data_IF_691235783415
#
_entry.id   IF_691235783415
#
_cell.length_a   1.000
_cell.length_b   1.000
_cell.length_c   1.000
_cell.angle_alpha   90.00
_cell.angle_beta   90.00
_cell.angle_gamma   90.00
#
_symmetry.space_group_name_H-M   'P 1'
#
loop_
_entity.id
_entity.type
_entity.pdbx_description
1 polymer ?
#
# COMPACT_ATOMS: atom_id res chain seq x y z
N UNK A 1 23.93 -42.18 5.01
CA UNK A 1 23.05 -41.16 5.77
C UNK A 1 23.04 -40.05 4.91
N UNK A 2 21.79 -39.49 4.56
CA UNK A 2 21.56 -38.20 3.37
C UNK A 2 20.87 -37.62 3.98
N UNK A 3 21.48 -36.84 5.04
CA UNK A 3 20.93 -35.44 5.21
C UNK A 3 21.18 -34.49 4.22
N UNK A 4 20.15 -34.25 3.73
CA UNK A 4 20.50 -32.89 3.18
C UNK A 4 20.68 -31.93 4.24
N UNK A 5 21.66 -31.31 4.12
CA UNK A 5 21.90 -29.69 4.69
C UNK A 5 21.92 -28.82 4.20
N UNK A 6 21.12 -27.51 4.24
CA UNK A 6 21.30 -26.37 3.99
C UNK A 6 22.38 -25.23 4.09
N UNK A 7 22.69 -24.84 3.58
CA UNK A 7 23.55 -23.72 3.55
C UNK A 7 23.56 -22.19 3.27
N UNK A 8 23.79 -21.55 4.56
CA UNK A 8 23.44 -20.17 4.08
C UNK A 8 23.81 -19.40 3.29
N UNK A 9 24.58 -18.88 2.37
CA UNK A 9 25.29 -18.23 1.15
C UNK A 9 24.77 -17.00 0.74
N UNK A 10 26.03 -15.84 1.41
CA UNK A 10 25.45 -14.72 1.05
C UNK A 10 25.88 -14.18 -0.62
N UNK A 11 24.77 -14.42 -1.82
CA UNK A 11 25.37 -13.90 -3.07
C UNK A 11 24.13 -12.73 -3.29
N UNK A 12 23.71 -11.86 -2.26
CA UNK A 12 22.93 -10.82 -2.74
C UNK A 12 23.93 -9.61 -2.52
N UNK A 13 23.62 -9.08 -3.69
CA UNK A 13 23.97 -7.10 -3.87
C UNK A 13 23.15 -6.70 -4.04
N UNK A 14 22.64 -5.41 -3.09
CA UNK A 14 21.94 -4.59 -3.55
C UNK A 14 22.32 -3.20 -3.40
N UNK A 15 21.71 -1.81 -4.07
CA UNK A 15 22.12 -0.82 -4.50
C UNK A 15 20.78 -0.14 -3.48
N UNK A 16 21.19 0.93 -3.10
CA UNK A 16 19.86 2.02 -2.72
C UNK A 16 20.71 3.70 -3.26
N UNK A 17 20.34 4.36 -3.57
CA UNK A 17 20.74 5.61 -3.72
C UNK A 17 19.41 6.16 -4.17
N UNK A 18 19.83 7.67 -4.17
CA UNK A 18 18.55 8.46 -3.42
C UNK A 18 19.02 9.79 -3.31
N UNK A 19 17.57 10.65 -3.53
CA UNK A 19 17.85 11.94 -3.35
C UNK A 19 16.91 12.38 -1.65
N UNK A 20 17.71 13.54 -1.17
CA UNK A 20 17.07 13.85 0.02
C UNK A 20 17.32 15.11 0.29
N UNK A 21 16.07 16.25 0.41
CA UNK A 21 16.12 17.85 0.31
C UNK A 21 15.46 18.26 1.46
N UNK A 22 15.69 19.06 2.32
CA UNK A 22 15.05 19.79 3.30
C UNK A 22 15.21 21.58 2.99
N UNK A 23 14.12 21.62 2.98
CA UNK A 23 13.67 23.09 2.84
C UNK A 23 12.78 23.76 4.22
N UNK A 24 13.84 24.39 4.85
CA UNK A 24 13.54 24.75 6.30
C UNK A 24 13.13 26.76 5.99
N UNK A 25 12.13 27.46 6.04
CA UNK A 25 11.69 28.50 5.88
C UNK A 25 10.83 29.28 7.23
N UNK A 26 11.69 30.46 6.93
CA UNK A 26 10.85 31.28 8.51
C UNK A 26 10.02 32.21 7.13
N UNK A 27 8.57 32.12 7.10
CA UNK A 27 7.98 32.95 6.18
C UNK A 27 7.49 34.04 6.46
N UNK A 28 7.28 34.34 7.83
CA UNK A 28 7.45 35.56 8.55
C UNK A 28 7.24 35.62 9.89
N UNK A 29 8.58 36.61 10.26
CA UNK A 29 9.02 37.07 11.47
C UNK A 29 8.55 38.41 12.18
N UNK A 30 7.40 38.22 12.97
CA UNK A 30 7.38 39.79 13.63
C UNK A 30 7.14 39.56 15.46
N UNK A 31 6.39 40.72 15.63
CA UNK A 31 6.74 40.63 17.44
C UNK A 31 5.39 39.59 17.34
N UNK A 32 4.28 39.70 17.16
CA UNK A 32 3.26 38.90 17.39
C UNK A 32 2.77 38.10 16.61
N UNK A 33 3.54 37.80 15.52
CA UNK A 33 3.29 36.75 14.03
C UNK A 33 4.50 35.75 13.65
N UNK A 34 4.52 34.71 14.07
CA UNK A 34 5.51 33.59 13.17
C UNK A 34 4.98 32.36 12.46
N UNK A 35 5.60 32.48 11.40
CA UNK A 35 5.28 30.93 10.57
C UNK A 35 6.34 30.83 10.16
N UNK A 36 6.73 29.49 10.84
CA UNK A 36 7.53 28.61 10.21
C UNK A 36 7.32 27.43 9.31
N UNK A 37 8.00 27.12 8.44
CA UNK A 37 7.87 25.93 7.41
C UNK A 37 9.33 24.73 7.39
N UNK A 38 9.01 23.63 7.62
CA UNK A 38 9.91 22.23 7.04
C UNK A 38 9.27 21.99 6.29
N UNK A 39 9.89 21.53 5.41
CA UNK A 39 9.39 20.56 3.88
C UNK A 39 11.14 19.58 3.95
N UNK A 40 10.28 18.49 3.95
CA UNK A 40 11.48 17.03 4.35
C UNK A 40 10.60 16.08 2.51
N UNK A 41 11.70 16.18 1.74
CA UNK A 41 11.63 15.19 0.73
C UNK A 41 12.57 14.65 0.64
N UNK A 42 12.34 12.74 0.29
CA UNK A 42 13.06 12.06 -0.01
C UNK A 42 12.58 10.81 -1.23
N UNK A 43 13.87 11.12 -2.04
CA UNK A 43 13.67 9.08 -3.49
C UNK A 43 14.27 8.80 -2.87
N UNK A 44 14.47 6.95 -2.72
CA UNK A 44 14.99 6.01 -2.79
C UNK A 44 14.37 5.42 -4.12
N UNK A 45 16.02 5.14 -4.51
CA UNK A 45 15.77 4.13 -5.80
C UNK A 45 16.10 2.47 -4.86
N UNK A 46 15.88 1.57 -4.59
CA UNK A 46 16.27 0.53 -4.71
C UNK A 46 16.21 -0.48 -5.64
N UNK A 47 17.60 -1.27 -5.66
CA UNK A 47 18.06 -2.35 -7.20
C UNK A 47 19.07 -3.32 -6.30
N UNK A 48 18.33 -4.33 -7.13
CA UNK A 48 19.44 -5.81 -6.57
C UNK A 48 19.85 -5.69 -8.12
N UNK A 49 21.77 -5.46 -7.69
CA UNK A 49 22.45 -5.68 -8.29
C UNK A 49 22.85 -7.20 -9.12
N UNK A 50 22.93 -7.88 -8.00
CA UNK A 50 23.40 -9.48 -8.21
C UNK A 50 22.23 -10.41 -7.02
N UNK A 51 21.96 -11.45 -7.71
CA UNK A 51 21.04 -12.71 -7.50
C UNK A 51 21.51 -13.78 -7.45
N UNK A 52 22.81 -14.14 -6.74
CA UNK A 52 23.05 -15.76 -7.01
C UNK A 52 24.50 -15.54 -8.01
N UNK A 53 25.03 -17.14 -8.35
CA UNK A 53 26.03 -16.97 -9.00
C UNK A 53 25.23 -17.00 -10.84
N UNK A 54 23.74 -17.55 -10.63
CA UNK A 54 23.41 -17.38 -12.37
C UNK A 54 22.38 -16.08 -12.70
N UNK A 55 22.13 -15.21 -11.37
CA UNK A 55 21.07 -14.28 -11.70
C UNK A 55 19.88 -14.54 -11.89
N UNK A 56 19.69 -15.90 -11.77
CA UNK A 56 17.78 -16.49 -11.29
C UNK A 56 17.01 -15.85 -10.92
N UNK A 57 15.76 -15.26 -11.79
CA UNK A 57 14.72 -14.77 -10.26
C UNK A 57 14.04 -15.89 -9.19
N UNK A 58 14.02 -15.36 -8.11
CA UNK A 58 13.09 -15.88 -6.96
C UNK A 58 11.95 -15.51 -6.61
N UNK A 59 11.50 -16.41 -6.84
CA UNK A 59 9.78 -15.86 -6.32
C UNK A 59 9.76 -16.74 -5.21
N UNK A 60 8.60 -15.35 -4.79
CA UNK A 60 8.60 -15.52 -3.06
C UNK A 60 7.00 -14.99 -2.33
N UNK A 61 7.00 -15.21 -1.67
CA UNK A 61 5.47 -15.24 -0.73
C UNK A 61 4.44 -15.91 -1.71
N UNK A 62 4.75 -16.91 -1.75
CA UNK A 62 3.79 -17.93 -2.05
C UNK A 62 2.68 -18.28 -1.22
N UNK A 63 1.41 -17.73 -1.86
CA UNK A 63 0.31 -18.24 -1.62
C UNK A 63 -0.67 -18.60 -2.03
N UNK A 64 -2.22 -18.20 -2.30
CA UNK A 64 -3.00 -18.75 -3.28
C UNK A 64 -2.40 -18.49 -5.00
N UNK A 65 -2.79 -19.45 -5.93
CA UNK A 65 -2.35 -19.12 -7.25
C UNK A 65 -0.93 -19.12 -7.40
N UNK A 66 -0.11 -18.77 -6.53
CA UNK A 66 0.88 -18.32 -7.31
C UNK A 66 2.08 -17.65 -5.91
N UNK A 67 3.03 -17.15 -6.38
CA UNK A 67 4.01 -16.35 -5.60
C UNK A 67 3.63 -14.63 -6.18
N UNK A 68 3.42 -13.73 -5.06
CA UNK A 68 2.82 -12.75 -4.92
C UNK A 68 4.21 -11.82 -5.43
N UNK A 69 5.50 -12.24 -5.10
CA UNK A 69 6.31 -11.51 -5.19
C UNK A 69 7.47 -11.92 -6.07
N UNK A 70 8.55 -11.12 -6.73
CA UNK A 70 10.00 -11.69 -7.19
C UNK A 70 11.08 -10.78 -7.26
N UNK A 71 11.98 -11.39 -6.94
CA UNK A 71 13.47 -10.73 -6.55
C UNK A 71 13.95 -11.12 -8.01
N UNK A 72 14.21 -10.37 -9.20
CA UNK A 72 14.79 -9.86 -9.93
C UNK A 72 16.16 -8.61 -9.78
N UNK A 73 17.03 -8.90 -10.68
CA UNK A 73 18.33 -8.61 -11.08
C UNK A 73 17.66 -7.07 -11.43
N UNK A 74 18.64 -5.62 -11.39
CA UNK A 74 17.32 -4.37 -11.83
C UNK A 74 16.01 -4.13 -10.99
N UNK A 75 15.55 -4.87 -10.92
CA UNK A 75 14.05 -4.87 -10.21
C UNK A 75 14.68 -4.21 -8.82
N UNK A 76 13.49 -3.64 -8.05
CA UNK A 76 13.68 -3.49 -6.37
C UNK A 76 13.31 -4.43 -5.87
N UNK A 77 13.43 -4.68 -4.29
CA UNK A 77 13.72 -6.04 -3.38
C UNK A 77 12.37 -6.31 -2.96
N UNK A 78 11.65 -5.44 -3.10
CA UNK A 78 9.87 -5.40 -2.60
C UNK A 78 9.23 -5.37 -4.05
N UNK A 79 9.20 -5.75 -5.04
CA UNK A 79 8.52 -6.07 -5.83
C UNK A 79 7.75 -7.18 -6.21
N UNK A 80 6.11 -6.42 -6.32
CA UNK A 80 4.92 -7.92 -7.15
C UNK A 80 4.89 -8.37 -8.71
N UNK A 81 4.55 -9.16 -8.30
CA UNK A 81 4.61 -10.06 -9.59
C UNK A 81 3.25 -11.26 -9.59
N UNK A 82 3.14 -11.08 -10.70
CA UNK A 82 2.01 -11.89 -11.04
C UNK A 82 1.42 -12.01 -12.55
N UNK A 83 0.00 -12.07 -13.19
CA UNK A 83 -0.58 -12.17 -13.91
C UNK A 83 -1.14 -10.80 -14.48
N UNK A 84 -1.19 -10.53 -16.29
CA UNK A 84 -2.03 -9.63 -16.51
C UNK A 84 -3.47 -9.89 -16.58
N UNK A 85 -4.25 -9.09 -15.48
CA UNK A 85 -5.84 -9.77 -15.89
C UNK A 85 -6.57 -8.46 -16.68
N UNK A 86 -7.32 -9.08 -18.14
CA UNK A 86 -7.58 -8.42 -19.43
C UNK A 86 -9.22 -8.15 -19.02
N UNK A 87 -9.76 -8.73 -17.77
CA UNK A 87 -10.85 -8.53 -17.79
C UNK A 87 -11.88 -10.23 -17.72
N UNK A 88 -12.87 -10.38 -18.23
CA UNK A 88 -13.39 -11.39 -17.97
C UNK A 88 -13.89 -11.83 -19.97
N UNK A 89 -13.47 -13.80 -20.11
CA UNK A 89 -14.34 -13.89 -21.38
C UNK A 89 -15.49 -13.64 -21.63
N UNK A 90 -15.80 -12.83 -22.57
CA UNK A 90 -17.26 -12.90 -23.50
C UNK A 90 -17.98 -14.01 -23.81
N UNK A 91 -18.89 -14.31 -25.05
CA UNK A 91 -19.87 -15.40 -24.78
C UNK A 91 -18.99 -15.39 -26.22
N UNK A 92 -18.62 -14.67 -27.01
CA UNK A 92 -18.14 -14.45 -27.91
C UNK A 92 -16.56 -15.25 -28.32
N UNK A 93 -16.09 -15.64 -27.24
CA UNK A 93 -14.77 -15.67 -26.99
C UNK A 93 -14.74 -17.17 -26.40
N UNK A 94 -15.93 -18.10 -26.53
CA UNK A 94 -16.18 -19.50 -25.83
C UNK A 94 -14.86 -20.34 -26.65
N UNK A 95 -14.65 -19.91 -27.45
CA UNK A 95 -13.54 -20.98 -28.26
C UNK A 95 -12.36 -20.73 -28.03
N UNK A 96 -12.55 -19.03 -27.46
CA UNK A 96 -10.60 -19.19 -27.31
C UNK A 96 -10.50 -19.40 -25.47
N UNK A 97 -11.87 -19.07 -25.04
CA UNK A 97 -11.75 -19.21 -23.34
C UNK A 97 -11.44 -21.11 -22.73
N UNK A 98 -12.11 -21.71 -24.25
CA UNK A 98 -11.82 -23.14 -24.16
C UNK A 98 -10.35 -23.66 -24.54
N UNK A 99 -9.70 -23.05 -25.12
CA UNK A 99 -8.43 -23.49 -25.66
C UNK A 99 -7.59 -23.00 -24.59
N UNK A 100 -7.96 -22.38 -23.45
CA UNK A 100 -7.03 -22.18 -22.23
C UNK A 100 -7.71 -22.67 -21.45
N UNK A 101 -8.81 -23.56 -21.63
CA UNK A 101 -9.63 -24.50 -20.31
C UNK A 101 -10.32 -23.76 -19.56
N UNK A 102 -10.33 -22.77 -19.98
CA UNK A 102 -11.80 -21.55 -19.31
C UNK A 102 -13.03 -21.24 -20.46
N UNK A 103 -14.45 -20.80 -19.26
CA UNK A 103 -15.52 -20.97 -19.90
C UNK A 103 -15.60 -19.28 -20.33
N UNK A 104 -16.95 -18.59 -21.09
CA UNK A 104 -17.40 -17.46 -20.95
C UNK A 104 -17.92 -16.90 -19.29
N UNK A 105 -17.05 -15.79 -19.08
CA UNK A 105 -17.33 -15.44 -17.75
C UNK A 105 -16.39 -15.42 -16.81
N UNK A 106 -14.99 -16.57 -17.23
CA UNK A 106 -14.08 -16.45 -16.29
C UNK A 106 -13.20 -15.74 -16.70
N UNK A 107 -12.40 -15.50 -15.43
CA UNK A 107 -11.00 -14.49 -15.01
C UNK A 107 -10.47 -14.30 -16.79
N UNK A 108 -10.37 -13.59 -17.93
CA UNK A 108 -9.13 -13.71 -18.93
C UNK A 108 -7.89 -12.88 -18.47
N UNK A 109 -6.21 -13.70 -18.39
CA UNK A 109 -5.53 -13.54 -18.25
C UNK A 109 -4.78 -12.80 -19.96
N UNK A 110 -3.33 -12.30 -19.97
CA UNK A 110 -2.88 -12.50 -21.29
C UNK A 110 -2.05 -13.29 -20.74
N UNK A 111 -2.26 -13.84 -22.05
CA UNK A 111 -0.84 -15.33 -22.97
C UNK A 111 0.22 -13.99 -23.32
N UNK A 112 1.21 -14.07 -23.02
CA UNK A 112 2.48 -13.14 -22.51
C UNK A 112 3.43 -13.57 -24.23
N UNK A 113 3.78 -14.98 -23.69
CA UNK A 113 4.39 -15.25 -24.93
C UNK A 113 3.72 -16.40 -26.02
N UNK A 114 2.39 -16.33 -25.87
CA UNK A 114 1.43 -16.72 -27.24
C UNK A 114 1.93 -18.08 -27.58
N UNK A 115 1.81 -18.52 -26.37
CA UNK A 115 2.22 -20.20 -26.57
C UNK A 115 0.53 -21.14 -26.59
N UNK A 116 0.03 -20.34 -26.34
CA UNK A 116 -1.66 -20.87 -26.18
C UNK A 116 -1.66 -21.73 -24.80
N UNK A 117 -1.39 -21.06 -23.87
CA UNK A 117 -1.63 -21.66 -22.56
C UNK A 117 -0.85 -20.73 -21.61
N UNK A 118 -2.06 -20.63 -20.23
CA UNK A 118 -1.38 -19.65 -19.28
C UNK A 118 -1.08 -20.14 -17.91
N UNK A 119 0.17 -19.61 -17.93
CA UNK A 119 1.52 -19.98 -17.02
C UNK A 119 1.67 -19.07 -16.33
N UNK A 120 1.34 -18.98 -14.87
CA UNK A 120 2.09 -17.82 -14.00
C UNK A 120 3.64 -17.41 -14.41
N UNK A 121 4.35 -18.17 -13.93
CA UNK A 121 6.12 -18.14 -14.43
C UNK A 121 6.33 -17.69 -15.58
N UNK A 122 5.94 -18.19 -16.63
CA UNK A 122 6.01 -17.91 -18.06
C UNK A 122 5.23 -16.27 -18.46
N UNK A 123 4.19 -16.58 -18.46
CA UNK A 123 3.62 -15.34 -18.51
C UNK A 123 3.40 -13.87 -17.28
N UNK A 124 3.59 -14.25 -16.40
CA UNK A 124 3.83 -13.17 -14.92
C UNK A 124 4.76 -12.45 -14.92
N UNK A 125 4.18 -11.10 -14.86
CA UNK A 125 5.01 -9.82 -14.78
C UNK A 125 5.49 -8.82 -13.43
N UNK A 126 5.95 -8.30 -13.67
CA UNK A 126 6.64 -7.65 -12.83
C UNK A 126 5.40 -6.11 -12.30
N UNK A 127 4.45 -5.90 -11.22
CA UNK A 127 3.52 -5.09 -11.03
C UNK A 127 3.77 -3.62 -10.39
N UNK A 128 4.98 -3.57 -10.26
CA UNK A 128 5.37 -2.15 -9.13
C UNK A 128 5.70 -2.56 -7.81
N UNK A 129 6.37 -1.93 -7.05
CA UNK A 129 7.13 -1.82 -6.43
C UNK A 129 6.30 -1.70 -4.53
N UNK A 130 6.47 -2.41 -3.55
CA UNK A 130 5.66 -1.27 -2.83
C UNK A 130 6.56 -0.09 -1.69
N UNK A 131 7.73 -0.31 -2.63
CA UNK A 131 8.57 1.22 -2.09
C UNK A 131 8.27 2.31 -2.68
N UNK A 132 7.72 3.70 -2.13
CA UNK A 132 7.18 4.99 -2.62
C UNK A 132 8.27 5.56 -3.64
N UNK A 133 7.84 5.87 -4.84
CA UNK A 133 9.24 6.41 -5.74
C UNK A 133 9.99 7.85 -4.81
N UNK A 134 8.53 8.67 -3.86
CA UNK A 134 9.21 9.54 -3.25
C UNK A 134 8.31 9.69 -1.94
N UNK A 135 8.76 9.53 -1.00
CA UNK A 135 8.09 10.47 -0.03
C UNK A 135 8.50 12.19 0.46
N UNK A 136 7.33 12.91 1.14
CA UNK A 136 7.42 13.98 1.64
C UNK A 136 6.22 14.37 2.74
N UNK A 137 7.10 15.04 4.02
CA UNK A 137 6.72 15.40 4.82
C UNK A 137 6.70 17.15 4.93
N UNK A 138 5.48 17.69 5.46
CA UNK A 138 5.27 18.95 5.26
C UNK A 138 4.79 19.45 6.30
N UNK A 139 5.79 19.62 7.39
CA UNK A 139 5.09 20.74 8.49
C UNK A 139 5.18 22.37 8.73
N UNK A 140 4.77 22.60 9.10
CA UNK A 140 3.82 24.35 9.45
C UNK A 140 3.46 24.43 10.47
N UNK A 141 4.23 25.37 11.30
CA UNK A 141 4.53 26.21 12.73
C UNK A 141 4.44 27.55 12.37
N UNK A 142 2.54 27.67 13.31
CA UNK A 142 2.29 29.41 13.14
C UNK A 142 1.99 29.41 15.05
N UNK A 143 2.45 30.70 15.09
CA UNK A 143 2.26 30.73 16.57
C UNK A 143 1.81 32.75 16.34
N UNK A 144 0.98 32.74 16.98
CA UNK A 144 -0.08 34.26 16.92
C UNK A 144 0.17 34.76 18.23
N UNK A 145 0.52 35.73 18.53
CA UNK A 145 0.57 35.94 20.21
C UNK A 145 0.82 34.91 21.22
N UNK A 146 -0.50 34.49 21.77
CA UNK A 146 -0.58 33.33 22.97
C UNK A 146 -1.14 31.82 22.08
N UNK A 147 -1.81 32.02 20.63
CA UNK A 147 -2.31 31.12 20.29
C UNK A 147 -1.11 30.62 19.29
N UNK A 148 -1.00 28.96 19.34
CA UNK A 148 0.32 28.30 18.75
C UNK A 148 -0.69 26.97 18.05
N UNK A 149 0.22 27.03 16.47
CA UNK A 149 -0.70 26.07 15.49
C UNK A 149 0.30 25.34 15.24
N UNK A 150 0.29 23.96 15.12
CA UNK A 150 1.72 23.31 14.33
C UNK A 150 0.43 22.02 13.68
N UNK A 151 0.87 21.78 12.44
CA UNK A 151 0.24 20.89 11.12
C UNK A 151 1.63 20.17 10.39
N UNK A 152 1.21 18.75 10.58
CA UNK A 152 2.01 17.83 9.78
C UNK A 152 1.19 16.91 8.69
N UNK A 153 1.59 17.14 7.85
CA UNK A 153 1.01 16.28 6.25
C UNK A 153 2.54 15.31 5.68
N UNK A 154 1.67 14.20 5.70
CA UNK A 154 2.57 13.48 5.35
C UNK A 154 1.89 13.07 3.79
N UNK A 155 3.05 12.74 2.96
CA UNK A 155 2.96 12.23 1.46
C UNK A 155 3.79 11.56 1.13
N UNK A 156 3.03 10.07 0.53
CA UNK A 156 3.99 9.07 -0.28
C UNK A 156 2.93 8.84 -1.84
N UNK A 157 4.37 8.84 -2.48
CA UNK A 157 3.82 8.70 -4.14
C UNK A 157 4.74 6.99 -4.32
N UNK A 158 3.68 6.31 -5.31
CA UNK A 158 3.98 5.84 -6.37
C UNK A 158 4.13 4.41 -5.69
N UNK A 159 3.60 3.81 -4.61
CA UNK A 159 3.81 2.65 -3.45
C UNK A 159 2.67 2.20 -4.44
N UNK A 160 2.94 0.60 -4.36
CA UNK A 160 1.95 -0.49 -4.83
C UNK A 160 1.50 -0.86 -3.05
N UNK A 161 0.68 -1.36 -3.23
CA UNK A 161 0.25 -2.48 -2.35
C UNK A 161 -1.33 -3.81 -2.65
N UNK A 162 -0.41 -4.94 -2.38
CA UNK A 162 -1.17 -5.71 -2.59
C UNK A 162 -2.60 -6.26 -1.98
N UNK A 163 -3.59 -5.94 -2.50
CA UNK A 163 -5.13 -6.23 -1.58
C UNK A 163 -5.47 -7.51 -2.06
N UNK A 164 -4.84 -8.45 -0.67
CA UNK A 164 -5.41 -10.34 -0.74
C UNK A 164 -6.67 -10.06 -0.39
N UNK A 165 -7.13 -9.05 -0.08
CA UNK A 165 -8.55 -9.72 -0.06
C UNK A 165 -9.24 -9.62 -0.93
N UNK A 166 -9.27 -8.80 -2.64
CA UNK A 166 -9.78 -9.14 -3.52
C UNK A 166 -9.81 -10.86 -3.53
N UNK A 167 -8.86 -11.17 -3.33
CA UNK A 167 -9.12 -13.16 -3.37
C UNK A 167 -10.23 -13.37 -2.97
N UNK A 168 -10.40 -13.27 -1.73
CA UNK A 168 -11.48 -13.88 -0.54
C UNK A 168 -12.85 -13.15 -0.77
N UNK A 169 -12.73 -11.74 -0.87
CA UNK A 169 -13.69 -11.17 -1.52
C UNK A 169 -14.50 -10.71 -2.57
N UNK A 170 -13.77 -10.42 -3.25
CA UNK A 170 -14.01 -10.65 -4.51
C UNK A 170 -13.86 -11.79 -5.92
N UNK A 171 -12.86 -12.49 -5.80
CA UNK A 171 -12.77 -13.73 -6.78
C UNK A 171 -13.41 -15.36 -6.32
N UNK A 172 -13.51 -15.48 -4.99
CA UNK A 172 -14.16 -16.61 -4.48
C UNK A 172 -15.63 -15.95 -4.16
N UNK A 173 -16.16 -16.14 -4.75
CA UNK A 173 -18.10 -15.14 -4.27
C UNK A 173 -18.50 -16.44 -3.33
N UNK A 174 -19.51 -16.02 -2.38
CA UNK A 174 -20.12 -17.41 -2.06
C UNK A 174 -19.89 -17.76 -0.90
N UNK A 175 -18.78 -17.63 -0.36
CA UNK A 175 -18.22 -18.44 1.01
C UNK A 175 -17.99 -17.90 2.05
N UNK A 176 -17.92 -16.65 1.95
CA UNK A 176 -18.42 -15.84 3.02
C UNK A 176 -18.89 -14.25 2.30
N UNK A 177 -18.86 -13.52 3.37
CA UNK A 177 -19.37 -12.45 2.46
C UNK A 177 -17.87 -11.46 1.80
N UNK A 178 -18.67 -10.75 1.15
CA UNK A 178 -17.63 -10.44 -0.36
C UNK A 178 -18.04 -8.93 -0.28
N UNK A 179 -17.17 -8.42 -1.15
CA UNK A 179 -17.48 -6.66 -1.18
C UNK A 179 -18.21 -6.18 -2.51
N UNK A 180 -18.45 -5.21 -2.27
CA UNK A 180 -19.61 -4.97 -3.27
C UNK A 180 -19.72 -4.54 -4.69
N UNK A 181 -18.40 -4.43 -5.08
CA UNK A 181 -18.07 -4.82 -6.45
C UNK A 181 -18.66 -6.21 -6.96
N UNK A 182 -18.64 -7.30 -6.17
CA UNK A 182 -19.60 -8.54 -6.66
C UNK A 182 -20.59 -7.98 -7.27
N UNK A 183 -21.44 -7.33 -7.14
CA UNK A 183 -22.77 -6.65 -7.86
C UNK A 183 -22.38 -6.57 -9.41
N UNK A 184 -20.85 -6.49 -10.22
CA UNK A 184 -20.45 -6.01 -11.19
C UNK A 184 -20.19 -7.60 -12.32
N UNK A 185 -19.95 -8.54 -11.44
CA UNK A 185 -19.73 -9.69 -11.93
C UNK A 185 -20.18 -9.88 -13.22
N UNK A 186 -19.96 -10.59 -14.35
CA UNK A 186 -20.17 -11.04 -14.84
C UNK A 186 -21.52 -11.82 -15.51
N UNK A 187 -22.34 -11.55 -16.76
CA UNK A 187 -23.37 -11.88 -16.56
C UNK A 187 -23.70 -11.89 -18.47
N UNK A 188 -24.59 -12.96 -19.05
CA UNK A 188 -24.65 -12.52 -20.36
C UNK A 188 -25.29 -11.65 -20.88
N UNK A 189 -25.79 -10.61 -20.38
CA UNK A 189 -25.80 -9.44 -21.14
C UNK A 189 -25.54 -8.27 -20.10
N UNK A 190 -24.34 -8.19 -19.35
CA UNK A 190 -22.89 -7.68 -18.93
C UNK A 190 -21.93 -8.42 -18.64
N UNK A 191 -20.95 -8.17 -19.45
CA UNK A 191 -19.74 -8.93 -20.22
C UNK A 191 -18.67 -7.92 -20.02
N UNK A 192 -18.66 -6.78 -19.93
CA UNK A 192 -17.28 -6.31 -20.11
C UNK A 192 -16.93 -5.81 -17.97
N UNK A 193 -16.21 -6.65 -18.08
CA UNK A 193 -16.15 -6.54 -16.03
C UNK A 193 -15.07 -7.16 -15.92
N UNK A 194 -14.12 -7.00 -14.50
CA UNK A 194 -12.81 -7.40 -13.82
C UNK A 194 -13.51 -8.41 -13.26
N UNK A 195 -14.67 -8.71 -13.05
CA UNK A 195 -15.49 -9.67 -11.93
C UNK A 195 -16.20 -10.68 -12.56
N UNK A 196 -15.54 -12.14 -12.08
CA UNK A 196 -15.63 -13.15 -13.04
C UNK A 196 -17.09 -13.75 -12.48
N UNK A 197 -18.15 -13.92 -13.44
CA UNK A 197 -19.10 -14.96 -13.36
C UNK A 197 -19.71 -15.71 -11.71
N UNK A 198 -20.25 -15.38 -11.35
CA UNK A 198 -20.71 -16.07 -9.62
C UNK A 198 -21.12 -17.56 -10.13
N UNK A 199 -20.47 -18.45 -9.88
CA UNK A 199 -21.22 -20.17 -10.50
C UNK A 199 -21.46 -21.00 -8.85
N UNK A 200 -22.20 -21.61 -9.18
CA UNK A 200 -22.15 -22.55 -7.78
C UNK A 200 -21.21 -23.70 -7.95
N UNK A 201 -20.30 -23.48 -6.31
CA UNK A 201 -19.74 -25.12 -6.63
C UNK A 201 -17.84 -24.41 -5.77
N UNK A 202 -17.16 -24.99 -5.09
CA UNK A 202 -16.19 -24.49 -4.55
C UNK A 202 -15.63 -23.38 -3.96
N UNK A 203 -16.89 -22.60 -3.81
CA UNK A 203 -16.60 -21.01 -2.87
C UNK A 203 -16.52 -20.01 -4.22
N UNK A 204 -17.39 -20.49 -5.27
CA UNK A 204 -18.29 -19.58 -6.24
C UNK A 204 -17.37 -19.52 -7.59
N UNK A 205 -16.34 -19.83 -7.61
CA UNK A 205 -15.07 -20.25 -8.63
C UNK A 205 -14.48 -21.63 -9.00
N UNK A 206 -14.73 -21.71 -10.50
CA UNK A 206 -15.00 -23.09 -11.10
C UNK A 206 -13.12 -23.10 -11.31
N UNK A 207 -12.49 -22.15 -11.50
CA UNK A 207 -11.10 -21.48 -11.99
C UNK A 207 -10.23 -21.46 -11.03
N UNK A 208 -8.36 -21.66 -11.22
CA UNK A 208 -8.20 -21.29 -10.38
C UNK A 208 -7.71 -20.03 -10.35
N UNK A 209 -7.82 -19.20 -8.93
CA UNK A 209 -7.41 -17.66 -9.42
C UNK A 209 -5.76 -17.68 -9.02
N UNK A 210 -5.14 -15.96 -10.01
CA UNK A 210 -3.86 -15.95 -9.58
C UNK A 210 -3.37 -15.33 -9.22
N UNK A 211 -2.66 -14.79 -8.47
CA UNK A 211 -1.74 -13.20 -8.09
C UNK A 211 -1.65 -12.56 -9.41
N UNK A 212 -2.57 -11.47 -9.55
CA UNK A 212 -2.90 -10.65 -10.94
C UNK A 212 -3.01 -9.26 -10.42
N UNK A 213 -2.88 -8.17 -11.70
CA UNK A 213 -3.26 -6.78 -11.58
C UNK A 213 -3.96 -6.24 -10.65
N UNK A 214 -5.64 -7.03 -10.61
CA UNK A 214 -6.80 -6.75 -9.90
C UNK A 214 -6.07 -6.36 -8.15
N UNK A 215 -5.50 -7.28 -8.35
CA UNK A 215 -4.74 -7.33 -6.49
C UNK A 215 -4.20 -6.36 -6.03
N UNK A 216 -3.16 -5.80 -7.22
CA UNK A 216 -2.43 -4.33 -6.56
C UNK A 216 -2.91 -3.67 -7.23
N UNK A 217 -2.76 -2.33 -6.08
CA UNK A 217 -3.63 -0.97 -6.20
C UNK A 217 -2.60 0.28 -5.34
N UNK A 218 -2.93 1.24 -6.40
CA UNK A 218 -1.88 2.55 -5.75
C UNK A 218 -2.14 2.47 -4.43
N UNK A 219 -0.98 2.76 -3.45
CA UNK A 219 -0.77 3.21 -2.57
C UNK A 219 -0.23 4.44 -2.25
N UNK A 220 -0.26 5.37 -3.27
CA UNK A 220 0.05 6.63 -2.73
C UNK A 220 -1.56 7.65 -1.82
N UNK A 221 -0.52 8.44 -1.08
CA UNK A 221 -1.57 9.20 -0.42
C UNK A 221 -1.32 10.34 -0.04
N UNK A 222 -2.38 11.26 1.16
CA UNK A 222 -1.77 12.25 1.53
C UNK A 222 -2.30 12.11 3.26
N UNK A 223 -1.63 12.35 4.34
CA UNK A 223 -2.33 12.19 5.46
C UNK A 223 -2.16 13.18 6.54
N UNK A 224 -3.01 13.67 6.98
CA UNK A 224 -2.63 14.37 8.32
C UNK A 224 -2.21 13.73 9.71
N UNK A 225 -1.05 13.33 9.29
CA UNK A 225 -0.26 12.71 10.33
C UNK A 225 -0.24 13.63 11.62
N UNK A 226 -0.49 15.01 12.31
CA UNK A 226 -0.47 15.62 13.48
C UNK A 226 -0.91 16.55 13.26
N UNK A 227 -1.56 17.21 14.23
CA UNK A 227 -2.36 18.55 14.25
C UNK A 227 -2.08 19.15 15.68
N UNK A 228 -2.08 20.48 15.95
CA UNK A 228 -2.26 20.49 17.35
C UNK A 228 -2.27 22.25 17.66
N UNK A 229 -3.36 22.56 18.08
CA UNK A 229 -3.82 23.86 18.36
C UNK A 229 -3.64 24.21 19.89
N UNK A 230 -2.88 25.43 20.35
CA UNK A 230 -2.29 25.42 21.71
C UNK A 230 -2.81 26.86 22.18
N UNK A 231 -2.99 27.32 22.94
CA UNK A 231 -3.57 28.49 23.71
C UNK A 231 -2.61 28.73 24.98
N UNK A 232 -1.74 29.75 25.58
CA UNK A 232 -1.01 29.47 26.51
C UNK A 232 -1.47 31.27 26.76
N UNK A 233 -1.75 30.46 28.28
CA UNK A 233 -2.26 32.09 28.82
C UNK A 233 -1.23 33.14 29.24
N UNK A 234 -1.67 34.80 29.10
CA UNK A 234 -0.77 35.29 29.71
C UNK A 234 -0.43 35.12 30.90
N UNK A 235 1.20 35.65 31.58
CA UNK A 235 1.85 35.16 32.42
C UNK A 235 0.66 36.23 33.86
N UNK A 236 0.12 36.97 33.81
CA UNK A 236 -0.88 37.87 34.93
C UNK A 236 -2.14 37.02 35.15
N UNK A 237 -2.71 36.31 34.39
CA UNK A 237 -3.75 35.28 34.55
C UNK A 237 -2.76 34.19 35.43
N UNK A 238 -1.46 33.37 35.61
CA UNK A 238 -1.11 32.07 35.65
C UNK A 238 -1.18 32.61 37.08
N UNK A 239 0.21 33.92 37.62
CA UNK A 239 0.29 33.91 38.79
C UNK A 239 -0.48 34.10 39.82
N UNK A 240 -2.27 34.67 39.36
CA UNK A 240 -3.40 34.66 40.57
C UNK A 240 -3.15 32.78 40.50
N UNK A 241 -3.05 32.14 40.10
CA UNK A 241 -3.65 30.67 40.53
C UNK A 241 -2.02 29.90 41.00
N UNK A 242 -0.97 30.73 41.19
CA UNK A 242 0.16 29.96 41.86
C UNK A 242 1.10 29.28 40.60
N UNK A 243 0.67 29.58 39.18
CA UNK A 243 1.57 29.00 38.41
C UNK A 243 1.88 29.46 37.18
N UNK A 244 3.56 28.97 36.93
CA UNK A 244 4.50 29.65 36.12
C UNK A 244 4.00 29.88 34.93
N UNK A 245 3.00 28.54 34.70
CA UNK A 245 2.59 28.52 32.37
C UNK A 245 1.35 27.88 32.86
N UNK A 246 0.48 27.82 32.50
CA UNK A 246 -0.70 27.08 31.71
C UNK A 246 -1.05 27.12 30.39
N UNK A 247 -1.00 26.26 29.80
CA UNK A 247 -1.10 25.81 28.47
C UNK A 247 -2.69 24.38 27.91
N UNK A 248 -3.11 25.37 27.32
CA UNK A 248 -4.37 24.43 27.25
C UNK A 248 -4.42 23.87 25.07
N UNK A 249 -4.49 22.88 24.99
CA UNK A 249 -4.32 22.22 23.86
C UNK A 249 -5.07 21.30 23.72
N UNK A 250 -5.52 20.95 21.93
CA UNK A 250 -6.11 20.65 21.50
C UNK A 250 -5.33 19.33 20.13
N UNK A 251 -5.01 18.25 19.76
CA UNK A 251 -4.02 17.76 19.63
C UNK A 251 -5.05 16.68 18.58
N UNK A 252 -4.80 16.65 17.31
CA UNK A 252 -5.18 15.31 16.62
C UNK A 252 -4.05 14.87 15.38
N UNK A 253 -3.69 12.94 15.23
CA UNK A 253 -3.17 12.50 14.86
C UNK A 253 -3.53 11.21 14.14
N UNK A 254 -3.29 11.02 12.79
CA UNK A 254 -4.08 10.48 11.65
C UNK A 254 -5.57 10.84 11.57
N UNK A 255 -5.39 12.30 11.42
CA UNK A 255 -7.17 12.42 11.64
C UNK A 255 -7.83 12.76 9.77
N UNK A 256 -7.06 12.93 8.88
CA UNK A 256 -7.43 12.44 7.59
C UNK A 256 -6.48 11.40 6.74
N UNK A 257 -7.00 11.20 6.17
CA UNK A 257 -6.53 10.21 5.18
C UNK A 257 -6.90 10.18 3.78
N UNK A 258 -6.12 10.51 2.54
CA UNK A 258 -6.84 11.12 1.09
C UNK A 258 -5.90 9.72 0.23
N UNK A 259 -6.61 8.70 -0.06
CA UNK A 259 -5.55 7.91 -1.23
C UNK A 259 -7.12 6.90 -2.02
N UNK A 260 -6.40 6.32 -3.26
CA UNK A 260 -7.36 5.83 -4.39
C UNK A 260 -7.59 4.21 -3.70
N UNK A 261 -6.59 3.96 -2.96
CA UNK A 261 -6.67 2.54 -2.33
C UNK A 261 -7.96 1.93 -1.34
N UNK A 262 -8.26 0.59 -2.23
CA UNK A 262 -9.58 0.30 -1.95
C UNK A 262 -9.39 -0.43 -0.62
N UNK A 263 -8.78 -0.73 0.22
CA UNK A 263 -8.51 -1.19 1.12
C UNK A 263 -8.90 -0.17 2.51
N UNK A 264 -8.68 -0.33 3.53
CA UNK A 264 -9.01 0.71 5.03
C UNK A 264 -7.35 1.46 5.03
N UNK A 265 -6.20 0.89 4.85
CA UNK A 265 -5.01 2.49 4.88
C UNK A 265 -4.28 1.50 3.93
N UNK A 266 -3.50 2.88 3.54
CA UNK A 266 -2.43 2.13 2.04
C UNK A 266 -1.35 1.83 3.02
N UNK A 267 -0.77 2.45 3.85
CA UNK A 267 -0.01 1.91 4.81
C UNK A 267 0.19 0.51 5.53
N UNK A 268 0.97 -0.38 6.08
CA UNK A 268 1.13 -1.43 6.87
C UNK A 268 1.05 -3.08 6.00
N UNK A 269 1.22 -3.35 6.77
CA UNK A 269 1.40 -4.96 6.21
C UNK A 269 1.01 -6.51 6.77
N UNK A 270 -0.11 -7.51 6.52
CA UNK A 270 -0.10 -8.48 7.46
C UNK A 270 0.93 -9.67 7.94
N UNK A 271 1.37 -9.54 8.92
CA UNK A 271 2.52 -10.09 9.25
C UNK A 271 2.72 -11.46 9.28
N UNK A 272 1.56 -11.88 8.97
CA UNK A 272 1.02 -13.17 9.26
C UNK A 272 1.41 -14.31 8.27
N UNK A 273 1.62 -13.58 7.23
CA UNK A 273 1.78 -14.71 5.76
C UNK A 273 2.63 -13.95 4.42
N UNK A 274 3.65 -12.97 5.13
CA UNK A 274 4.40 -12.32 4.98
C UNK A 274 6.31 -13.09 5.28
N UNK A 275 7.39 -12.47 4.31
CA UNK A 275 8.89 -12.40 4.83
C UNK A 275 9.22 -10.92 4.70
N UNK A 276 10.12 -10.70 5.38
CA UNK A 276 10.19 -9.76 6.30
C UNK A 276 11.15 -8.86 5.53
N UNK A 277 11.33 -9.18 4.41
CA UNK A 277 11.85 -8.30 2.98
C UNK A 277 10.73 -7.63 1.90
N UNK A 278 9.86 -8.03 2.04
CA UNK A 278 8.62 -7.62 1.26
C UNK A 278 7.32 -6.79 1.40
N UNK A 279 7.26 -5.11 2.28
CA UNK A 279 5.89 -4.80 2.71
C UNK A 279 4.86 -4.41 1.87
N UNK A 280 3.56 -4.53 1.92
CA UNK A 280 2.69 -3.37 1.45
C UNK A 280 1.92 -5.14 0.88
N UNK A 281 1.77 -5.79 1.68
CA UNK A 281 0.35 -7.05 1.53
C UNK A 281 -0.41 -6.72 2.54
N UNK A 282 -1.89 -6.67 2.36
CA UNK A 282 -2.66 -6.52 3.13
C UNK A 282 -3.95 -7.51 3.18
N UNK A 283 -4.40 -8.43 4.24
CA UNK A 283 -5.00 -9.24 4.46
C UNK A 283 -5.84 -9.07 5.23
N UNK A 284 -6.94 -8.72 5.23
CA UNK A 284 -7.71 -8.26 6.36
C UNK A 284 -7.31 -6.68 7.75
N UNK A 285 -6.78 -6.49 7.45
CA UNK A 285 -5.43 -5.18 8.37
C UNK A 285 -6.48 -4.51 8.88
N UNK A 286 -6.16 -3.98 9.98
CA UNK A 286 -6.86 -3.13 10.35
C UNK A 286 -6.62 -1.57 10.10
N UNK A 287 -6.98 -0.06 10.25
CA UNK A 287 -6.52 0.81 9.69
C UNK A 287 -5.59 1.33 11.34
N UNK A 288 -4.68 2.56 10.91
CA UNK A 288 -3.93 2.94 12.14
C UNK A 288 -5.81 3.82 12.70
N UNK A 289 -6.28 4.05 13.67
CA UNK A 289 -7.33 5.17 14.62
C UNK A 289 -7.01 6.37 14.26
N UNK A 290 -7.32 7.06 14.08
CA UNK A 290 -7.37 8.77 14.56
C UNK A 290 -7.70 8.63 15.82
N UNK A 291 -6.80 10.11 16.71
CA UNK A 291 -6.68 10.03 18.01
C UNK A 291 -6.80 11.58 17.93
N UNK A 292 -7.78 11.71 18.93
CA UNK A 292 -8.16 13.17 19.21
C UNK A 292 -7.81 12.92 21.13
N UNK A 293 -7.20 14.49 21.39
CA UNK A 293 -6.73 14.18 22.71
C UNK A 293 -6.65 16.11 23.03
N UNK A 294 -7.68 16.46 24.50
CA UNK A 294 -7.28 17.43 24.82
C UNK A 294 -6.82 17.58 26.06
N UNK A 295 -5.38 18.21 26.21
CA UNK A 295 -4.83 18.09 27.18
C UNK A 295 -4.36 20.07 27.98
N UNK A 296 -3.79 19.70 29.32
CA UNK A 296 -3.62 20.51 29.86
C UNK A 296 -2.45 20.72 30.27
N UNK A 297 -1.09 21.46 29.97
CA UNK A 297 0.10 21.69 31.00
C UNK A 297 0.56 22.67 31.90
N UNK A 298 0.39 22.43 32.67
CA UNK A 298 0.38 23.45 34.17
C UNK A 298 2.06 23.19 34.23
N UNK A 299 2.44 24.46 35.25
CA UNK A 299 3.68 24.61 35.46
C UNK A 299 3.79 25.52 36.83
N UNK A 300 4.31 25.23 37.97
CA UNK A 300 4.38 26.17 39.11
C UNK A 300 5.30 26.95 39.30
#
# INVERSE_FOLDING_TARGET
STTTGSVRLNYGKIRNEGFEAVLSTHNVKTRNFNWYSDINFTRNVNTIEQLGPTGADILRNWWVGGANTILREGLPVAQFFGLNRLGTYGTQEASLAARYGMLPGDVKYEDRNNDGRISFVEDGIPMGSAFPIWDMNVNNSVTYKNIDFNLDIRISYGAKKENRTNHSSEDRQGLANGKTSILDAWRPDHQNTMVAQVRPGNGGAYYQTYPDTRWIEDASFVRGDGMTLGYTFPQDMTKKVGASRVRIYLNASNFFLLTKYSGYDPEGSDNDNMDSITPGMDFFMYPRPSNYSFGVNLTF
#
